data_IF_569148093626
#
_entry.id   IF_569148093626
#
_cell.length_a   1.000
_cell.length_b   1.000
_cell.length_c   1.000
_cell.angle_alpha   90.00
_cell.angle_beta   90.00
_cell.angle_gamma   90.00
#
_symmetry.space_group_name_H-M   'P 1'
#
loop_
_entity.id
_entity.type
_entity.pdbx_description
1 polymer ?
#
# COMPACT_ATOMS: atom_id res chain seq x y z
N UNK A 1 21.32 -30.06 -40.08
CA UNK A 1 21.81 -29.28 -38.88
C UNK A 1 20.89 -27.72 -38.20
N UNK A 2 20.44 -26.54 -38.96
CA UNK A 2 19.79 -25.81 -39.06
C UNK A 2 18.38 -25.69 -38.23
N UNK A 3 17.95 -26.80 -38.79
CA UNK A 3 16.40 -27.08 -38.32
C UNK A 3 16.66 -27.53 -36.78
N UNK A 4 17.44 -28.32 -36.19
CA UNK A 4 17.48 -28.80 -34.95
C UNK A 4 17.78 -27.38 -34.04
N UNK A 5 18.66 -26.72 -34.43
CA UNK A 5 19.14 -25.30 -33.65
C UNK A 5 17.91 -24.09 -33.33
N UNK A 6 17.21 -24.63 -34.26
CA UNK A 6 15.95 -23.47 -34.23
C UNK A 6 15.02 -24.00 -33.77
N UNK A 7 14.66 -25.31 -33.39
CA UNK A 7 13.62 -25.95 -32.44
C UNK A 7 14.33 -26.23 -31.13
N UNK A 8 15.57 -25.48 -30.80
CA UNK A 8 16.32 -25.44 -28.81
C UNK A 8 16.37 -23.88 -29.06
N UNK A 9 16.27 -23.09 -30.22
CA UNK A 9 15.93 -21.61 -29.38
C UNK A 9 14.64 -21.92 -29.07
N UNK A 10 13.49 -22.00 -30.20
CA UNK A 10 12.09 -21.86 -30.25
C UNK A 10 11.87 -22.47 -28.55
N UNK A 11 12.26 -23.69 -27.85
CA UNK A 11 11.70 -24.36 -26.95
C UNK A 11 12.57 -23.63 -25.54
N UNK A 12 13.60 -22.84 -25.49
CA UNK A 12 14.17 -21.81 -24.83
C UNK A 12 13.49 -20.50 -24.93
N UNK A 13 12.59 -19.94 -25.80
CA UNK A 13 11.77 -18.96 -25.52
C UNK A 13 10.68 -19.40 -25.02
N UNK A 14 10.06 -20.69 -25.39
CA UNK A 14 8.75 -20.92 -24.32
C UNK A 14 8.94 -21.30 -22.91
N UNK A 15 10.28 -21.85 -22.75
CA UNK A 15 10.19 -21.99 -21.17
C UNK A 15 10.86 -20.90 -20.61
N UNK A 16 11.44 -19.42 -21.49
CA UNK A 16 11.92 -18.17 -20.54
C UNK A 16 10.41 -17.37 -20.28
N UNK A 17 9.17 -17.45 -21.60
CA UNK A 17 8.37 -17.17 -21.26
C UNK A 17 7.20 -17.63 -20.23
N UNK A 18 7.29 -18.68 -20.07
CA UNK A 18 7.05 -19.17 -19.21
C UNK A 18 7.35 -18.93 -17.85
N UNK A 19 8.60 -18.65 -17.72
CA UNK A 19 8.94 -18.29 -16.14
C UNK A 19 8.43 -16.76 -16.50
N UNK A 20 9.25 -15.76 -17.12
CA UNK A 20 8.49 -14.70 -16.85
C UNK A 20 6.77 -14.31 -16.83
N UNK A 21 6.28 -15.29 -17.22
CA UNK A 21 4.61 -14.79 -16.82
C UNK A 21 4.27 -16.26 -15.99
N UNK A 22 4.78 -16.87 -15.03
CA UNK A 22 5.36 -17.10 -13.65
C UNK A 22 4.11 -16.26 -12.64
N UNK A 23 4.88 -15.12 -12.63
CA UNK A 23 4.37 -14.13 -11.34
C UNK A 23 2.87 -13.78 -11.39
N UNK A 24 2.65 -13.71 -13.03
CA UNK A 24 0.97 -12.82 -12.83
C UNK A 24 0.36 -14.27 -12.90
N UNK A 25 0.82 -15.80 -12.47
CA UNK A 25 -0.42 -16.47 -12.44
C UNK A 25 -0.62 -16.58 -11.13
N UNK A 26 1.15 -16.34 -10.37
CA UNK A 26 1.30 -17.08 -9.01
C UNK A 26 0.00 -16.77 -7.78
N UNK A 27 -0.47 -17.28 -7.23
CA UNK A 27 -1.21 -17.15 -6.24
C UNK A 27 -0.75 -16.67 -5.00
N UNK A 28 0.70 -16.66 -4.91
CA UNK A 28 1.72 -16.46 -3.93
C UNK A 28 1.86 -14.92 -3.71
N UNK A 29 1.59 -14.00 -4.49
CA UNK A 29 1.16 -12.67 -4.22
C UNK A 29 -0.70 -12.52 -3.88
N UNK A 30 -0.89 -13.11 -3.94
CA UNK A 30 -2.42 -13.21 -4.03
C UNK A 30 -2.57 -12.43 -2.46
N UNK A 31 -2.91 -11.43 -1.97
CA UNK A 31 -3.52 -10.45 -0.94
C UNK A 31 -4.87 -11.54 -0.04
N UNK A 32 -4.21 -12.44 0.26
CA UNK A 32 -5.72 -13.16 1.18
C UNK A 32 -5.69 -12.69 2.40
N UNK A 33 -7.04 -12.71 2.98
CA UNK A 33 -7.27 -12.74 4.31
C UNK A 33 -6.96 -13.59 5.48
N UNK A 34 -5.90 -12.89 6.28
CA UNK A 34 -5.24 -13.17 7.91
C UNK A 34 -5.91 -13.11 9.11
N UNK A 35 -7.45 -14.47 8.90
CA UNK A 35 -8.13 -14.58 10.49
C UNK A 35 -7.16 -14.59 11.60
N UNK A 36 -6.20 -15.37 11.63
CA UNK A 36 -5.03 -15.24 12.92
C UNK A 36 -4.05 -13.80 12.92
N UNK A 37 -4.12 -13.36 12.17
CA UNK A 37 -3.54 -11.60 12.11
C UNK A 37 -4.95 -11.14 12.71
N UNK A 38 -6.16 -11.58 12.20
CA UNK A 38 -7.10 -10.15 12.98
C UNK A 38 -7.51 -11.08 14.40
N UNK A 39 -7.21 -12.19 14.55
CA UNK A 39 -7.48 -12.87 16.09
C UNK A 39 -6.08 -12.31 16.80
N UNK A 40 -5.40 -12.20 16.74
CA UNK A 40 -3.97 -11.42 17.17
C UNK A 40 -4.34 -9.83 17.42
N UNK A 41 -4.27 -9.05 16.35
CA UNK A 41 -5.05 -7.72 16.92
C UNK A 41 -6.00 -7.64 17.94
N UNK A 42 -7.22 -8.15 17.92
CA UNK A 42 -8.30 -8.45 18.61
C UNK A 42 -7.78 -8.40 20.20
N UNK A 43 -7.10 -9.54 20.55
CA UNK A 43 -6.41 -9.86 21.55
C UNK A 43 -5.39 -8.92 22.25
N UNK A 44 -4.81 -8.34 21.24
CA UNK A 44 -3.78 -7.21 21.83
C UNK A 44 -4.55 -5.94 22.44
N UNK A 45 -5.61 -5.56 21.32
CA UNK A 45 -6.48 -4.73 21.94
C UNK A 45 -7.53 -4.82 23.21
N UNK A 46 -7.71 -6.12 23.50
CA UNK A 46 -8.35 -6.31 25.11
C UNK A 46 -7.39 -6.14 26.02
N UNK A 47 -5.73 -6.13 25.50
CA UNK A 47 -4.82 -6.63 26.68
C UNK A 47 -4.32 -4.85 26.71
N UNK A 48 -5.15 -3.65 26.51
CA UNK A 48 -4.41 -2.56 26.25
C UNK A 48 -4.92 -1.74 27.79
N UNK A 49 -4.29 -1.59 28.34
CA UNK A 49 -5.10 -1.24 30.09
C UNK A 49 -5.92 0.01 30.05
N UNK A 50 -7.35 0.16 30.15
CA UNK A 50 -8.12 1.35 30.37
C UNK A 50 -7.61 2.43 31.56
N UNK A 51 -6.61 2.27 31.92
CA UNK A 51 -5.97 3.06 32.86
C UNK A 51 -4.99 4.56 32.02
N UNK A 52 -5.93 4.51 30.79
CA UNK A 52 -5.31 5.73 29.97
C UNK A 52 -5.97 7.35 30.81
N UNK A 53 -4.82 8.02 31.25
CA UNK A 53 -5.27 9.50 31.40
C UNK A 53 -6.31 10.26 31.20
N UNK A 54 -7.01 10.25 31.19
CA UNK A 54 -8.04 10.63 30.41
C UNK A 54 -8.06 12.86 29.80
N UNK A 55 -7.17 12.85 30.80
CA UNK A 55 -6.52 14.21 30.30
C UNK A 55 -5.75 14.65 29.39
N UNK A 56 -4.91 13.69 29.06
CA UNK A 56 -3.82 13.65 27.61
C UNK A 56 -4.58 12.96 26.18
N UNK A 57 -4.50 14.02 25.46
CA UNK A 57 -4.75 13.30 24.39
C UNK A 57 -3.79 11.95 24.13
N UNK A 58 -4.22 11.43 22.76
CA UNK A 58 -3.73 10.24 22.14
C UNK A 58 -3.45 11.13 20.70
N UNK A 59 -2.02 10.89 20.44
CA UNK A 59 -1.79 10.82 19.31
C UNK A 59 -1.35 10.43 18.17
N UNK A 60 -2.11 9.65 16.83
CA UNK A 60 -2.15 8.80 15.99
C UNK A 60 -1.31 9.66 15.03
N UNK A 61 -0.09 9.07 14.28
CA UNK A 61 0.34 10.05 13.21
C UNK A 61 0.19 8.85 12.10
N UNK A 62 -0.51 9.07 11.21
CA UNK A 62 -0.82 8.04 9.69
C UNK A 62 0.08 8.60 8.73
N UNK A 63 0.96 7.93 7.76
CA UNK A 63 2.11 8.49 6.67
C UNK A 63 1.44 7.17 5.48
N UNK A 64 1.51 8.22 4.46
CA UNK A 64 1.81 7.05 3.22
C UNK A 64 2.87 7.23 2.25
N UNK A 65 3.55 6.09 2.03
CA UNK A 65 4.51 6.50 0.87
C UNK A 65 3.82 6.65 -0.49
N UNK A 66 4.89 7.66 -1.27
CA UNK A 66 4.20 7.69 -2.72
C UNK A 66 2.56 8.65 -2.93
N UNK A 67 2.07 8.91 -1.42
CA UNK A 67 0.88 9.76 -1.21
C UNK A 67 1.11 11.10 -2.57
N UNK A 68 0.54 11.32 -4.07
CA UNK A 68 0.80 12.65 -4.26
C UNK A 68 -0.76 13.49 -3.93
N UNK A 69 -1.10 14.99 -4.73
CA UNK A 69 -2.08 15.70 -4.36
C UNK A 69 -2.89 15.26 -5.11
N UNK A 70 -2.64 14.36 -6.50
CA UNK A 70 -3.49 14.24 -7.16
C UNK A 70 -4.59 12.84 -6.93
N UNK A 71 -3.89 12.15 -5.72
CA UNK A 71 -4.29 10.72 -5.65
C UNK A 71 -5.42 10.85 -4.17
N UNK A 72 -5.74 12.23 -3.86
CA UNK A 72 -6.84 12.51 -2.58
C UNK A 72 -7.78 13.59 -3.45
N UNK A 73 -9.19 13.39 -3.24
CA UNK A 73 -10.17 13.92 -3.80
C UNK A 73 -10.65 15.22 -2.85
N UNK A 74 -9.72 15.12 -1.92
CA UNK A 74 -9.77 16.57 -0.82
C UNK A 74 -9.23 17.66 -1.31
N UNK A 75 -8.04 17.68 -2.35
CA UNK A 75 -7.49 18.53 -3.25
C UNK A 75 -7.91 18.57 -4.39
N UNK A 76 -7.95 19.70 -5.10
CA UNK A 76 -8.63 20.24 -6.48
C UNK A 76 -8.30 19.37 -7.60
N UNK A 77 -7.20 18.87 -7.52
CA UNK A 77 -6.12 18.24 -8.48
C UNK A 77 -6.80 16.40 -8.60
N UNK A 78 -7.14 16.15 -7.07
CA UNK A 78 -7.31 14.90 -6.50
C UNK A 78 -8.65 14.24 -7.87
N UNK A 79 -8.74 13.25 -8.01
CA UNK A 79 -9.50 12.27 -9.33
C UNK A 79 -10.08 11.09 -8.46
N UNK A 80 -9.28 10.05 -7.49
CA UNK A 80 -9.50 9.59 -7.05
C UNK A 80 -10.22 9.04 -5.56
N UNK A 81 -11.66 8.86 -5.48
CA UNK A 81 -12.56 9.03 -4.52
C UNK A 81 -11.66 8.52 -2.64
N UNK A 82 -11.64 9.45 -2.00
CA UNK A 82 -10.77 8.91 -0.63
C UNK A 82 -11.85 9.54 0.27
N UNK A 83 -13.28 8.91 0.58
CA UNK A 83 -14.18 9.55 1.39
C UNK A 83 -13.99 9.74 2.92
N UNK A 84 -13.03 8.72 3.09
CA UNK A 84 -12.76 8.16 4.88
C UNK A 84 -11.42 9.73 4.97
N UNK A 85 -11.21 9.70 3.99
CA UNK A 85 -9.79 11.19 4.17
C UNK A 85 -10.24 12.21 4.23
N UNK A 86 -11.20 12.43 3.09
CA UNK A 86 -12.24 13.95 3.05
C UNK A 86 -12.59 13.86 4.16
N UNK A 87 -13.56 13.15 5.39
CA UNK A 87 -14.34 13.49 5.88
C UNK A 87 -13.37 13.70 7.13
N UNK A 88 -12.26 13.27 7.42
CA UNK A 88 -10.83 13.72 8.64
C UNK A 88 -10.57 15.25 8.07
N UNK A 89 -10.68 15.30 6.69
CA UNK A 89 -10.36 17.00 6.48
C UNK A 89 -11.74 18.22 6.77
N UNK A 90 -12.67 17.15 6.75
CA UNK A 90 -13.76 18.18 6.48
C UNK A 90 -13.85 18.42 8.36
N UNK A 91 -13.57 17.56 9.20
CA UNK A 91 -13.74 17.57 11.42
C UNK A 91 -12.79 17.80 11.04
N UNK A 92 -11.30 18.63 10.55
CA UNK A 92 -10.07 18.94 10.82
C UNK A 92 -9.65 20.17 10.24
N UNK A 93 -8.62 19.82 9.90
CA UNK A 93 -7.37 21.39 9.70
C UNK A 93 -6.95 20.40 8.11
N UNK A 94 -7.07 21.18 6.97
CA UNK A 94 -6.12 20.62 5.55
C UNK A 94 -5.22 21.90 5.08
N UNK A 95 -3.71 21.17 5.39
CA UNK A 95 -2.75 22.33 4.65
C UNK A 95 -2.55 21.62 3.06
N UNK A 96 -3.12 23.19 2.37
CA UNK A 96 -3.60 22.75 1.01
C UNK A 96 -1.45 23.20 0.28
N UNK A 97 -0.56 24.01 1.26
CA UNK A 97 0.74 24.12 1.09
C UNK A 97 1.69 23.17 2.05
N UNK A 98 1.46 21.89 2.35
CA UNK A 98 2.41 21.32 2.60
C UNK A 98 3.55 20.60 2.02
N UNK A 99 4.40 20.99 1.95
CA UNK A 99 5.57 20.08 1.35
C UNK A 99 6.85 19.67 2.21
N UNK A 100 7.26 18.57 1.49
CA UNK A 100 8.29 17.84 1.61
C UNK A 100 9.60 18.62 1.61
N UNK A 101 10.67 18.06 2.43
CA UNK A 101 11.90 18.50 2.53
C UNK A 101 12.76 17.96 1.19
N UNK A 102 12.68 16.57 0.98
CA UNK A 102 13.25 16.29 -0.11
C UNK A 102 12.25 15.55 -0.60
N UNK A 103 12.24 15.20 -1.82
CA UNK A 103 11.10 14.11 -2.99
C UNK A 103 11.75 12.88 -2.83
N UNK A 104 12.03 12.42 -1.80
CA UNK A 104 12.64 10.89 -1.74
C UNK A 104 12.05 10.00 -0.60
N UNK A 105 11.71 9.22 -0.40
CA UNK A 105 11.32 8.45 0.93
C UNK A 105 12.28 8.12 1.82
N UNK A 106 13.80 8.31 1.88
CA UNK A 106 14.58 8.78 2.94
C UNK A 106 14.61 9.91 3.62
N UNK A 107 15.01 10.88 3.31
CA UNK A 107 15.20 12.49 3.52
C UNK A 107 14.16 13.09 2.98
N UNK A 108 12.68 12.56 3.51
CA UNK A 108 11.18 13.33 3.46
C UNK A 108 11.05 14.70 4.32
#
# INVERSE_FOLDING_TARGET
MKIKISITIFILLILLFAYLLWPLKSSEFAIEFNEDALNQKKSFLNEIPDSINKNRPNILLITADDLGVADVSLYKEGTIETPNIEKLGSEGVVFENAYVTSPICSPS
#
